data_IF_236390289929
#
_entry.id   IF_236390289929
#
_cell.length_a   1.000
_cell.length_b   1.000
_cell.length_c   1.000
_cell.angle_alpha   90.00
_cell.angle_beta   90.00
_cell.angle_gamma   90.00
#
_symmetry.space_group_name_H-M   'P 1'
#
loop_
_entity.id
_entity.type
_entity.pdbx_description
1 polymer ?
#
# COMPACT_ATOMS: atom_id res chain seq x y z
N UNK A 1 -34.69 0.53 29.28
CA UNK A 1 -34.42 0.15 28.04
C UNK A 1 -32.94 -0.68 28.21
N UNK A 2 -32.83 -1.53 27.63
CA UNK A 2 -31.06 -2.40 27.41
C UNK A 2 -31.13 -1.55 26.29
N UNK A 3 -29.45 -0.30 26.37
CA UNK A 3 -29.01 0.12 25.40
C UNK A 3 -28.34 -1.10 24.88
N UNK A 4 -28.60 -1.18 23.55
CA UNK A 4 -27.55 -2.29 22.17
C UNK A 4 -26.52 -1.96 22.19
N UNK A 5 -25.75 -2.66 22.58
CA UNK A 5 -24.06 -2.99 22.51
C UNK A 5 -23.56 -2.01 21.78
N UNK A 6 -23.92 -1.52 20.26
CA UNK A 6 -23.47 -0.38 19.34
C UNK A 6 -24.03 1.17 19.93
N UNK A 7 -25.19 1.55 20.61
CA UNK A 7 -25.05 3.04 21.22
C UNK A 7 -24.58 2.98 21.92
N UNK A 8 -23.33 2.29 22.89
CA UNK A 8 -22.13 2.49 23.59
C UNK A 8 -21.14 2.85 23.46
N UNK A 9 -20.56 2.25 21.62
CA UNK A 9 -19.80 2.51 21.15
C UNK A 9 -18.63 4.09 21.10
N UNK A 10 -19.92 4.84 20.37
CA UNK A 10 -19.70 6.24 20.56
C UNK A 10 -19.72 7.24 21.42
N UNK A 11 -20.41 7.05 22.67
CA UNK A 11 -19.96 8.14 23.42
C UNK A 11 -19.08 7.42 24.40
N UNK A 12 -18.19 6.43 24.29
CA UNK A 12 -17.10 5.84 25.25
C UNK A 12 -15.78 6.56 24.27
N UNK A 13 -15.88 6.32 22.88
CA UNK A 13 -14.63 6.94 22.07
C UNK A 13 -14.94 8.67 22.23
N UNK A 14 -16.10 8.90 22.45
CA UNK A 14 -15.90 10.72 22.78
C UNK A 14 -15.14 11.01 24.04
N UNK A 15 -15.70 10.40 25.15
CA UNK A 15 -15.42 10.28 26.36
C UNK A 15 -13.89 10.60 26.66
N UNK A 16 -13.15 9.31 25.36
CA UNK A 16 -11.97 9.24 25.70
C UNK A 16 -10.48 10.12 24.42
N UNK A 17 -11.68 11.09 23.63
CA UNK A 17 -11.11 11.63 22.50
C UNK A 17 -9.96 12.53 23.24
N UNK A 18 -10.04 12.90 24.11
CA UNK A 18 -8.62 13.86 24.56
C UNK A 18 -7.42 13.05 25.14
N UNK A 19 -7.74 12.16 25.77
CA UNK A 19 -6.80 11.05 26.17
C UNK A 19 -6.08 10.75 25.13
N UNK A 20 -7.25 10.35 24.04
CA UNK A 20 -6.44 9.64 22.77
C UNK A 20 -5.96 10.35 21.75
N UNK A 21 -6.37 11.17 21.68
CA UNK A 21 -5.49 12.38 20.81
C UNK A 21 -3.78 12.90 21.59
N UNK A 22 -4.46 12.90 23.23
CA UNK A 22 -2.71 13.45 23.61
C UNK A 22 -1.67 12.50 23.86
N UNK A 23 -2.10 11.30 23.95
CA UNK A 23 -1.06 9.51 23.30
C UNK A 23 -1.09 9.63 21.86
N UNK A 24 -1.74 9.69 21.22
CA UNK A 24 -1.04 9.81 19.83
C UNK A 24 -0.08 10.83 19.22
N UNK A 25 -0.44 12.17 20.41
CA UNK A 25 0.68 13.16 19.91
C UNK A 25 1.91 12.70 20.44
N UNK A 26 2.15 12.35 21.59
CA UNK A 26 2.87 12.04 21.80
C UNK A 26 4.13 10.69 21.03
N UNK A 27 3.10 9.85 20.58
CA UNK A 27 3.91 8.98 19.93
C UNK A 27 4.30 9.74 18.27
N UNK A 28 3.63 10.82 17.73
CA UNK A 28 3.83 11.68 16.57
C UNK A 28 4.95 12.35 16.58
N UNK A 29 5.69 12.86 18.15
CA UNK A 29 6.85 13.26 18.30
C UNK A 29 7.85 12.25 18.04
N UNK A 30 7.42 11.18 17.81
CA UNK A 30 8.84 10.39 17.74
C UNK A 30 8.98 10.66 16.07
N UNK A 31 10.35 11.26 15.69
CA UNK A 31 10.88 10.76 14.46
C UNK A 31 11.16 9.58 13.96
N UNK A 32 10.56 8.91 13.38
CA UNK A 32 10.37 7.24 13.30
C UNK A 32 11.19 6.95 12.26
N UNK A 33 12.35 7.59 11.08
CA UNK A 33 12.67 8.10 10.33
C UNK A 33 13.39 6.66 9.64
N UNK A 34 12.60 5.50 9.14
CA UNK A 34 13.34 4.72 8.87
C UNK A 34 14.24 4.59 7.50
N UNK A 35 14.07 5.45 6.05
CA UNK A 35 15.08 5.71 5.53
C UNK A 35 16.21 6.19 6.10
N UNK A 36 16.67 6.70 7.32
CA UNK A 36 17.82 7.67 8.23
C UNK A 36 18.15 6.96 8.59
N UNK A 37 19.67 6.31 8.60
CA UNK A 37 20.44 5.83 9.63
C UNK A 37 20.37 6.19 11.30
N UNK A 38 20.49 7.81 11.08
CA UNK A 38 20.82 8.79 12.51
C UNK A 38 19.21 8.51 12.78
N UNK A 39 18.23 8.32 12.77
CA UNK A 39 17.23 7.96 13.64
C UNK A 39 16.82 6.56 13.97
N UNK A 40 17.66 5.64 13.88
CA UNK A 40 17.54 4.36 14.31
C UNK A 40 17.35 4.24 15.65
N UNK A 41 17.47 4.77 16.20
CA UNK A 41 17.18 4.86 17.52
C UNK A 41 16.16 5.81 18.34
N UNK A 42 15.34 6.26 17.30
CA UNK A 42 13.81 6.85 17.28
C UNK A 42 12.67 5.95 16.70
N UNK A 43 13.03 5.06 15.33
CA UNK A 43 13.03 4.17 14.91
C UNK A 43 12.57 2.99 16.32
N UNK A 44 13.59 2.73 17.01
CA UNK A 44 13.69 1.82 18.28
C UNK A 44 12.75 2.19 19.04
N UNK A 45 12.90 3.69 19.62
CA UNK A 45 11.70 4.08 20.84
C UNK A 45 10.02 4.61 19.96
N UNK A 46 9.63 4.52 19.00
CA UNK A 46 8.57 4.21 18.47
C UNK A 46 8.44 3.00 18.70
N UNK A 47 9.14 1.72 18.66
CA UNK A 47 8.58 0.58 18.92
C UNK A 47 8.32 0.44 20.16
N UNK A 48 9.31 0.76 21.37
CA UNK A 48 9.42 0.20 22.31
C UNK A 48 8.01 1.41 22.98
N UNK A 49 8.22 2.42 22.62
CA UNK A 49 6.65 3.40 22.97
C UNK A 49 4.94 2.64 22.54
N UNK A 50 4.98 2.29 21.33
CA UNK A 50 3.61 1.46 21.08
C UNK A 50 3.52 -0.04 21.72
N UNK A 51 4.99 -0.77 22.00
CA UNK A 51 4.57 -1.91 23.25
C UNK A 51 4.03 -1.68 24.15
N UNK A 52 4.95 -0.52 24.99
CA UNK A 52 4.23 0.06 26.32
C UNK A 52 2.86 0.51 26.05
N UNK A 53 2.13 0.92 25.13
CA UNK A 53 1.19 1.50 25.19
C UNK A 53 -0.02 0.36 24.56
N UNK A 54 0.35 -0.30 23.88
CA UNK A 54 -0.64 -1.48 23.68
C UNK A 54 -0.72 -2.57 25.14
N UNK A 55 0.29 -2.76 26.05
CA UNK A 55 -0.09 -2.97 27.39
C UNK A 55 -0.72 -2.16 28.39
N UNK A 56 -0.85 -1.30 27.98
CA UNK A 56 -1.66 -0.43 29.03
C UNK A 56 -3.04 -0.19 28.01
N UNK A 57 -3.16 -0.22 26.99
CA UNK A 57 -4.58 -1.06 26.88
C UNK A 57 -4.99 -2.21 26.91
N UNK A 58 -4.38 -3.10 27.81
CA UNK A 58 -4.77 -3.97 27.83
C UNK A 58 -4.40 -5.58 27.32
N UNK A 59 -3.15 -5.86 26.17
CA UNK A 59 -2.47 -6.30 25.70
C UNK A 59 -1.82 -7.50 26.36
N UNK A 60 -2.32 -8.32 26.89
CA UNK A 60 -1.88 -9.47 27.50
C UNK A 60 -0.06 -9.36 27.38
N UNK A 61 0.40 -9.83 25.74
CA UNK A 61 1.39 -10.08 25.40
C UNK A 61 1.42 -8.57 24.11
N UNK A 62 2.68 -8.31 24.71
CA UNK A 62 2.97 -7.26 23.90
C UNK A 62 4.63 -6.68 23.70
N UNK A 63 5.43 -6.93 22.65
CA UNK A 63 6.69 -7.63 22.41
C UNK A 63 7.39 -6.75 21.44
N UNK A 64 8.37 -6.59 21.55
CA UNK A 64 9.06 -5.49 20.16
C UNK A 64 10.08 -6.99 19.67
N UNK A 65 10.00 -7.16 18.62
CA UNK A 65 10.84 -8.25 17.54
C UNK A 65 11.70 -7.20 16.61
N UNK A 66 12.85 -8.19 17.07
CA UNK A 66 14.11 -7.49 16.59
C UNK A 66 14.28 -8.17 14.93
N UNK A 67 14.35 -7.17 14.12
CA UNK A 67 14.91 -8.42 12.52
C UNK A 67 16.39 -7.47 11.87
N UNK A 68 16.79 -7.93 11.42
CA UNK A 68 18.19 -6.95 10.98
C UNK A 68 17.63 -5.71 10.56
N UNK A 69 17.12 -5.44 10.11
CA UNK A 69 16.86 -3.39 10.11
C UNK A 69 16.33 -2.69 11.46
N UNK A 70 14.94 -2.67 11.19
CA UNK A 70 14.31 -1.63 12.45
C UNK A 70 13.04 -3.03 13.03
N UNK A 71 13.19 -2.36 14.56
CA UNK A 71 12.35 -3.73 14.90
C UNK A 71 10.79 -3.43 14.48
N UNK A 72 10.06 -4.67 14.80
CA UNK A 72 8.61 -4.41 14.50
C UNK A 72 8.02 -4.94 16.70
N UNK A 73 6.63 -4.29 16.06
CA UNK A 73 6.07 -4.45 17.58
C UNK A 73 4.74 -5.81 17.21
N UNK A 74 4.99 -6.68 17.79
CA UNK A 74 3.85 -8.01 17.79
C UNK A 74 2.96 -7.93 19.23
N UNK A 75 1.46 -7.94 19.20
CA UNK A 75 0.83 -7.92 20.52
C UNK A 75 -0.34 -8.53 19.89
N UNK A 76 -0.69 -9.78 21.06
CA UNK A 76 -1.96 -10.61 21.34
C UNK A 76 -2.61 -10.68 22.07
N UNK A 77 -3.89 -10.75 22.09
CA UNK A 77 -5.32 -10.82 23.04
C UNK A 77 -5.64 -11.38 22.80
N UNK A 78 -6.49 -13.00 23.36
CA UNK A 78 -7.24 -13.88 22.84
C UNK A 78 -8.40 -13.29 23.58
N UNK A 79 -9.69 -14.02 22.70
CA UNK A 79 -10.50 -14.16 23.04
C UNK A 79 -11.26 -14.90 24.15
N UNK A 80 -11.73 -14.62 25.07
CA UNK A 80 -12.83 -15.67 26.05
C UNK A 80 -13.77 -16.75 24.89
N UNK A 81 -13.52 -16.99 23.64
CA UNK A 81 -14.55 -17.85 22.91
C UNK A 81 -13.61 -18.52 21.98
N UNK A 82 -13.06 -20.00 22.50
CA UNK A 82 -12.23 -20.80 21.91
C UNK A 82 -12.48 -20.99 20.52
N UNK A 83 -13.97 -20.75 19.97
CA UNK A 83 -13.86 -20.87 18.76
C UNK A 83 -13.94 -19.47 17.91
N UNK A 84 -13.76 -18.34 18.97
CA UNK A 84 -13.54 -17.23 17.59
C UNK A 84 -12.40 -17.31 16.86
N UNK A 85 -12.79 -16.56 15.79
CA UNK A 85 -11.56 -15.98 14.34
C UNK A 85 -10.50 -15.73 15.47
N UNK A 86 -9.28 -16.31 14.83
CA UNK A 86 -8.07 -15.00 14.69
C UNK A 86 -7.36 -13.82 13.66
N UNK A 87 -7.67 -12.45 13.84
CA UNK A 87 -7.37 -11.98 13.59
C UNK A 87 -6.35 -10.86 13.44
N UNK A 88 -5.42 -10.67 12.67
CA UNK A 88 -4.19 -10.03 12.22
C UNK A 88 -4.61 -8.39 12.14
N UNK A 89 -3.97 -7.52 12.77
CA UNK A 89 -3.95 -6.07 12.68
C UNK A 89 -2.60 -6.01 11.66
N UNK A 90 -2.30 -5.74 10.66
CA UNK A 90 -1.23 -4.89 10.11
C UNK A 90 -0.95 -3.38 10.04
N UNK A 91 -0.07 -2.83 10.33
CA UNK A 91 0.51 -1.43 9.84
C UNK A 91 2.34 -0.88 10.09
N UNK A 92 2.42 0.18 10.21
CA UNK A 92 3.88 0.75 10.37
C UNK A 92 3.79 1.36 10.96
N UNK A 93 5.40 1.76 11.92
CA UNK A 93 5.64 2.81 12.62
C UNK A 93 6.77 3.50 12.45
N UNK A 94 7.06 3.29 11.43
CA UNK A 94 8.44 4.11 10.80
C UNK A 94 7.34 5.02 9.84
N UNK A 95 8.03 6.34 9.51
CA UNK A 95 7.46 7.26 9.13
C UNK A 95 8.79 7.85 7.53
N UNK A 96 7.80 9.24 6.69
CA UNK A 96 8.87 9.24 6.00
C UNK A 96 9.82 10.39 6.31
N UNK A 97 10.74 10.80 5.52
CA UNK A 97 11.59 11.91 5.64
C UNK A 97 11.32 12.81 5.73
N UNK A 98 11.20 14.07 6.85
CA UNK A 98 10.40 15.98 6.82
C UNK A 98 11.26 16.46 7.38
N UNK A 99 11.34 17.93 6.81
CA UNK A 99 12.11 18.46 7.27
C UNK A 99 10.95 19.87 7.47
N UNK A 100 10.90 20.81 8.40
CA UNK A 100 10.38 22.17 7.95
C UNK A 100 10.56 23.06 6.78
N UNK A 101 11.94 23.48 6.24
CA UNK A 101 12.07 23.74 4.97
C UNK A 101 11.70 22.75 3.56
N UNK A 102 11.14 21.87 4.02
CA UNK A 102 10.55 21.48 3.25
C UNK A 102 9.06 21.90 2.71
N UNK A 103 9.02 22.76 3.43
CA UNK A 103 7.48 23.67 3.28
C UNK A 103 6.31 23.27 3.84
N UNK A 104 6.62 22.96 5.23
CA UNK A 104 5.65 22.74 6.45
C UNK A 104 5.56 24.03 7.19
N UNK A 105 4.12 23.98 7.55
CA UNK A 105 4.23 25.10 8.26
C UNK A 105 4.09 25.67 9.78
N UNK A 106 4.28 23.88 10.50
CA UNK A 106 5.12 23.72 11.83
C UNK A 106 5.85 22.78 11.71
N UNK A 107 6.40 22.69 12.97
CA UNK A 107 7.67 21.32 13.03
C UNK A 107 6.51 20.24 12.62
N UNK A 108 7.37 19.08 11.65
CA UNK A 108 6.43 17.76 11.32
C UNK A 108 6.77 16.55 12.30
N UNK A 109 7.58 16.99 12.78
CA UNK A 109 7.20 16.03 14.58
C UNK A 109 6.40 16.73 16.02
N UNK A 110 6.27 18.17 15.56
CA UNK A 110 5.47 18.62 16.77
C UNK A 110 3.74 18.91 16.82
N UNK A 111 3.25 18.05 16.61
CA UNK A 111 1.49 17.61 16.13
C UNK A 111 0.13 19.12 16.74
N UNK A 112 0.08 19.38 15.88
CA UNK A 112 -0.34 20.56 15.58
C UNK A 112 -2.12 20.49 15.52
N UNK A 113 -3.21 20.69 16.19
CA UNK A 113 -4.50 20.39 15.61
C UNK A 113 -4.78 21.90 15.26
N UNK A 114 -5.45 21.84 13.93
CA UNK A 114 -6.33 23.16 13.47
C UNK A 114 -7.38 23.02 12.83
N UNK A 115 -8.62 23.11 13.84
CA UNK A 115 -10.35 22.97 13.73
C UNK A 115 -9.99 21.22 13.90
N UNK A 116 -10.51 20.70 13.01
CA UNK A 116 -10.92 19.17 12.82
C UNK A 116 -9.41 18.35 12.10
N UNK A 117 -8.58 18.94 12.32
CA UNK A 117 -7.20 18.05 11.91
C UNK A 117 -6.17 18.27 12.50
N UNK A 118 -5.28 16.90 12.39
CA UNK A 118 -4.51 16.57 13.83
C UNK A 118 -3.41 16.84 12.39
N UNK A 119 -2.51 18.13 12.73
CA UNK A 119 -1.28 18.14 11.77
C UNK A 119 0.06 17.48 11.62
N UNK A 120 0.52 16.51 11.91
CA UNK A 120 2.25 15.87 11.19
C UNK A 120 2.19 14.94 10.76
N UNK A 121 3.79 14.70 10.97
CA UNK A 121 4.70 13.34 10.14
C UNK A 121 3.95 11.76 10.80
N UNK A 122 3.10 11.05 9.86
CA UNK A 122 2.75 10.19 10.40
C UNK A 122 1.21 9.76 11.37
N UNK A 123 0.82 11.03 11.16
CA UNK A 123 -0.36 11.13 11.76
C UNK A 123 -1.60 10.70 10.82
N UNK A 124 -1.14 10.26 9.15
CA UNK A 124 -2.39 9.43 8.53
C UNK A 124 -1.61 8.38 8.09
N UNK A 125 -0.31 8.60 7.70
CA UNK A 125 0.13 7.26 7.70
C UNK A 125 1.63 7.10 8.15
N UNK A 126 2.09 6.05 8.76
CA UNK A 126 0.49 5.06 9.58
C UNK A 126 0.26 5.01 11.02
N UNK A 127 0.72 6.10 11.91
CA UNK A 127 0.59 6.31 13.21
C UNK A 127 -0.37 6.13 13.41
N UNK A 128 -1.21 7.13 12.90
CA UNK A 128 -3.32 7.91 13.40
C UNK A 128 -3.63 5.94 13.07
N UNK A 129 -3.49 5.54 12.02
CA UNK A 129 -4.03 4.87 11.71
C UNK A 129 -4.24 2.93 12.05
N UNK A 130 -2.76 2.78 12.69
CA UNK A 130 -2.45 2.16 14.00
C UNK A 130 -3.05 2.31 15.31
N UNK A 131 -2.93 3.39 15.42
CA UNK A 131 -3.55 3.42 17.00
C UNK A 131 -4.95 3.75 17.17
N UNK A 132 -6.03 4.38 15.93
CA UNK A 132 -6.94 3.66 16.03
C UNK A 132 -7.79 2.49 16.83
N UNK A 133 -7.03 1.60 16.25
CA UNK A 133 -7.25 0.07 16.67
C UNK A 133 -7.26 -0.10 18.22
N UNK A 134 -6.62 0.79 19.18
CA UNK A 134 -6.29 0.78 20.65
C UNK A 134 -7.52 1.59 21.53
N UNK A 135 -7.82 2.69 20.87
CA UNK A 135 -9.08 2.95 21.07
C UNK A 135 -10.60 2.48 20.76
N UNK A 136 -10.38 1.42 19.54
CA UNK A 136 -11.20 1.01 19.15
C UNK A 136 -11.99 -0.52 20.09
N UNK A 137 -10.61 -1.60 20.34
CA UNK A 137 -10.55 -2.39 21.18
C UNK A 137 -11.58 -2.19 22.61
N UNK A 138 -10.57 -0.85 23.08
CA UNK A 138 -10.94 -0.42 24.20
C UNK A 138 -12.48 0.20 24.34
N UNK A 139 -13.14 0.33 22.94
CA UNK A 139 -14.81 0.55 23.06
C UNK A 139 -15.33 -0.46 23.30
N UNK A 140 -14.61 -1.56 22.10
CA UNK A 140 -15.46 -2.97 21.88
C UNK A 140 -15.74 -3.49 23.46
N UNK A 141 -15.22 -3.50 24.08
CA UNK A 141 -15.45 -4.02 25.60
C UNK A 141 -15.90 -3.03 26.48
N UNK A 142 -15.85 -2.25 26.11
CA UNK A 142 -16.98 -1.14 27.12
C UNK A 142 -17.86 -1.03 26.98
N UNK A 143 -18.37 -1.32 25.29
CA UNK A 143 -19.69 -1.35 24.84
C UNK A 143 -20.68 -2.80 25.51
N UNK A 144 -19.79 -4.15 25.34
CA UNK A 144 -20.16 -5.61 24.97
C UNK A 144 -20.12 -6.03 26.65
N UNK A 145 -19.32 -4.76 27.76
CA UNK A 145 -18.74 -5.70 28.71
C UNK A 145 -18.18 -6.91 28.67
N UNK A 146 -16.94 -7.25 27.82
CA UNK A 146 -16.16 -7.83 27.80
C UNK A 146 -15.02 -8.07 28.32
N UNK A 147 -14.29 -8.68 28.98
CA UNK A 147 -13.17 -8.96 29.56
C UNK A 147 -11.76 -8.76 28.34
N UNK A 148 -12.30 -9.92 27.00
CA UNK A 148 -11.05 -9.93 26.10
C UNK A 148 -11.98 -9.43 25.03
N UNK A 149 -11.10 -9.33 23.67
CA UNK A 149 -12.16 -9.01 22.13
C UNK A 149 -13.05 -10.54 21.95
N UNK A 150 -13.45 -10.06 21.07
CA UNK A 150 -14.63 -11.30 20.51
C UNK A 150 -13.97 -11.72 19.38
N UNK A 151 -12.93 -11.77 19.31
CA UNK A 151 -11.79 -12.40 18.18
C UNK A 151 -10.48 -12.46 18.91
N UNK A 152 -9.85 -13.42 18.14
CA UNK A 152 -8.38 -13.51 18.90
C UNK A 152 -7.47 -12.40 17.73
N UNK A 153 -7.47 -11.28 19.04
CA UNK A 153 -6.53 -10.37 17.87
C UNK A 153 -5.18 -9.98 18.25
N UNK A 154 -4.74 -9.92 17.06
CA UNK A 154 -3.17 -9.69 16.78
C UNK A 154 -2.95 -8.48 15.91
N UNK A 155 -1.73 -7.72 16.54
CA UNK A 155 -1.45 -6.81 15.86
C UNK A 155 -0.01 -7.42 15.58
N UNK A 156 0.60 -6.94 14.05
CA UNK A 156 1.90 -6.62 13.86
C UNK A 156 2.57 -5.25 13.14
N UNK A 157 2.93 -4.50 13.89
CA UNK A 157 3.34 -3.06 13.21
C UNK A 157 4.76 -3.23 12.87
N UNK A 158 5.27 -2.86 11.57
CA UNK A 158 6.54 -3.25 11.27
C UNK A 158 7.28 -1.76 11.23
N UNK A 159 8.94 -1.48 11.23
CA UNK A 159 9.77 -0.30 11.34
C UNK A 159 10.25 -0.05 10.05
N UNK A 160 9.93 -0.83 8.44
CA UNK A 160 10.56 -0.70 7.53
C UNK A 160 9.60 -0.42 6.76
N UNK A 161 8.20 -0.04 6.51
CA UNK A 161 7.45 0.25 5.47
C UNK A 161 7.85 0.93 4.53
N UNK A 162 8.53 1.93 5.05
CA UNK A 162 8.96 3.58 3.74
C UNK A 162 10.16 3.53 3.75
N UNK A 163 10.98 2.17 3.85
CA UNK A 163 11.70 2.08 3.34
C UNK A 163 11.82 0.79 2.29
N UNK A 164 10.25 -0.19 1.97
CA UNK A 164 10.34 -1.08 1.05
C UNK A 164 9.74 -2.12 1.73
N UNK A 165 9.77 -2.24 2.95
CA UNK A 165 9.57 -3.63 3.89
C UNK A 165 11.28 -4.69 3.82
N UNK A 166 11.84 -4.23 3.60
CA UNK A 166 13.35 -5.43 3.33
C UNK A 166 13.17 -6.82 3.90
N UNK A 167 12.95 -6.60 5.34
CA UNK A 167 13.01 -7.77 5.76
C UNK A 167 11.49 -8.33 6.57
N UNK A 168 10.47 -7.97 6.01
CA UNK A 168 9.14 -8.05 6.50
C UNK A 168 8.94 -9.64 6.28
N UNK A 169 8.88 -10.00 4.68
CA UNK A 169 8.15 -11.25 4.78
C UNK A 169 9.20 -12.36 5.08
N UNK A 170 10.24 -12.10 5.60
CA UNK A 170 11.32 -12.74 5.83
C UNK A 170 10.62 -13.43 7.59
N UNK A 171 10.65 -11.93 7.72
CA UNK A 171 9.94 -11.96 9.69
C UNK A 171 8.47 -12.05 10.04
N UNK A 172 7.55 -12.41 8.43
CA UNK A 172 6.27 -13.66 8.24
C UNK A 172 6.59 -14.95 8.72
N UNK A 173 7.67 -15.20 7.27
CA UNK A 173 8.20 -16.49 7.49
C UNK A 173 8.52 -17.25 8.65
N UNK A 174 9.67 -16.80 9.43
CA UNK A 174 10.03 -16.93 10.62
C UNK A 174 8.93 -16.76 11.83
N UNK A 175 8.17 -16.22 11.80
CA UNK A 175 7.01 -16.08 13.08
C UNK A 175 5.06 -16.61 12.69
N UNK A 176 5.47 -17.69 11.59
CA UNK A 176 3.99 -17.88 10.76
C UNK A 176 3.59 -18.48 11.91
N UNK A 177 3.93 -19.42 12.65
CA UNK A 177 3.16 -19.75 13.88
C UNK A 177 2.39 -18.88 14.95
N UNK A 178 3.37 -17.96 15.36
CA UNK A 178 3.07 -16.83 15.82
C UNK A 178 1.46 -15.85 15.16
N UNK A 179 2.07 -15.85 14.03
CA UNK A 179 1.27 -14.68 13.30
C UNK A 179 0.34 -15.12 12.60
N UNK A 180 -0.58 -16.71 12.61
CA UNK A 180 -1.18 -17.41 11.74
C UNK A 180 -2.50 -16.85 12.70
N UNK A 181 -3.24 -16.43 11.42
CA UNK A 181 -4.52 -15.75 10.83
C UNK A 181 -5.71 -16.26 10.66
N UNK A 182 -6.94 -16.11 10.70
CA UNK A 182 -8.02 -16.58 9.70
C UNK A 182 -8.09 -15.26 9.21
N UNK A 183 -7.53 -14.24 9.30
CA UNK A 183 -7.67 -12.85 8.15
C UNK A 183 -6.51 -11.90 8.48
N UNK A 184 -6.28 -11.22 7.67
CA UNK A 184 -4.70 -9.85 8.21
C UNK A 184 -6.13 -8.50 7.39
N UNK A 185 -6.35 -8.00 8.80
CA UNK A 185 -6.38 -6.36 8.82
C UNK A 185 -5.58 -5.31 8.08
N UNK A 186 -5.14 -4.69 7.01
CA UNK A 186 -4.29 -3.76 6.95
C UNK A 186 -5.01 -2.51 7.07
N UNK A 187 -4.69 -1.83 7.67
CA UNK A 187 -4.74 -0.18 8.26
C UNK A 187 -4.12 0.86 7.81
N UNK A 188 -3.37 0.49 6.81
CA UNK A 188 -2.15 1.87 6.02
C UNK A 188 -2.88 1.81 4.35
N UNK A 189 -4.05 2.19 4.39
CA UNK A 189 -5.27 3.03 2.99
C UNK A 189 -5.78 3.60 3.50
N UNK A 190 -6.60 4.57 2.19
CA UNK A 190 -7.40 5.26 2.45
C UNK A 190 -8.91 5.25 1.89
N UNK A 191 -9.89 6.09 2.20
CA UNK A 191 -11.14 6.17 1.56
C UNK A 191 -10.99 7.02 -0.03
N UNK A 192 -12.26 7.14 -0.77
CA UNK A 192 -12.24 7.95 -1.60
C UNK A 192 -12.55 9.71 -1.02
N UNK A 193 -13.02 9.53 0.14
CA UNK A 193 -13.42 11.08 0.64
C UNK A 193 -14.27 10.85 2.13
N UNK A 194 -14.54 12.08 2.64
CA UNK A 194 -14.78 11.98 4.26
C UNK A 194 -16.42 11.93 3.51
N UNK A 195 -16.93 11.99 2.77
CA UNK A 195 -18.19 12.20 2.60
C UNK A 195 -18.99 10.43 1.52
N UNK A 196 -17.76 9.70 1.67
CA UNK A 196 -17.89 8.73 0.53
C UNK A 196 -17.36 7.46 1.05
N UNK A 197 -17.38 6.59 2.31
CA UNK A 197 -16.36 5.72 3.07
C UNK A 197 -16.22 4.59 1.93
N UNK A 198 -14.51 4.04 1.37
CA UNK A 198 -14.97 3.00 0.59
C UNK A 198 -13.86 1.64 1.48
N UNK A 199 -13.91 0.37 1.02
CA UNK A 199 -13.29 -0.52 1.45
C UNK A 199 -12.68 -0.88 -0.21
N UNK A 200 -11.02 -0.61 0.46
CA UNK A 200 -9.97 -1.38 -0.43
C UNK A 200 -10.28 -2.82 -0.74
N UNK A 201 -10.42 -3.47 -2.00
CA UNK A 201 -10.64 -4.68 -2.19
C UNK A 201 -9.17 -5.37 -2.93
N UNK A 202 -8.03 -4.51 -2.88
CA UNK A 202 -7.00 -5.25 -3.34
C UNK A 202 -6.08 -4.34 -3.89
N UNK A 203 -4.87 -4.71 -4.18
CA UNK A 203 -3.21 -3.39 -4.46
C UNK A 203 -3.12 -4.10 -5.64
N UNK A 204 -2.37 -3.16 -6.82
CA UNK A 204 -1.51 -4.09 -7.42
C UNK A 204 -0.19 -4.30 -7.04
N UNK A 205 0.95 -5.30 -7.53
CA UNK A 205 1.47 -5.37 -7.52
C UNK A 205 2.60 -4.75 -8.25
N UNK A 206 4.25 -4.92 -7.96
CA UNK A 206 5.12 -4.24 -9.03
C UNK A 206 6.03 -4.87 -9.12
N UNK A 207 6.68 -4.96 -11.07
CA UNK A 207 8.04 -5.49 -10.99
C UNK A 207 8.76 -3.99 -11.68
N UNK A 208 10.06 -4.01 -11.26
CA UNK A 208 10.84 -3.34 -12.41
C UNK A 208 11.95 -3.65 -12.93
N UNK A 209 12.37 -3.33 -14.08
CA UNK A 209 14.00 -3.71 -14.53
C UNK A 209 14.58 -2.64 -15.16
N UNK A 210 15.73 -2.51 -15.38
CA UNK A 210 17.00 -2.03 -16.39
C UNK A 210 17.33 -3.02 -17.14
N UNK A 211 17.00 -2.00 -18.36
CA UNK A 211 17.83 -2.99 -19.61
C UNK A 211 19.31 -2.42 -20.45
N UNK A 212 19.94 -2.96 -20.23
CA UNK A 212 21.21 -2.06 -20.67
C UNK A 212 21.39 -2.73 -21.88
N UNK A 213 21.76 -1.60 -22.99
CA UNK A 213 22.09 -2.14 -24.63
C UNK A 213 23.59 -1.97 -25.13
N UNK A 214 24.53 -3.25 -25.70
CA UNK A 214 26.18 -2.50 -25.58
C UNK A 214 25.80 -3.08 -27.03
N UNK A 215 26.62 -1.75 -27.95
CA UNK A 215 26.89 -1.96 -29.44
C UNK A 215 28.48 -2.45 -29.71
N UNK A 216 29.03 -1.46 -30.30
CA UNK A 216 30.61 -0.91 -30.15
C UNK A 216 31.24 -1.51 -28.97
N UNK A 217 32.53 -1.75 -28.71
CA UNK A 217 33.15 -1.36 -27.46
C UNK A 217 33.44 0.06 -27.29
N UNK A 218 33.14 1.01 -27.98
CA UNK A 218 33.62 2.91 -27.83
C UNK A 218 32.92 3.43 -28.80
N UNK A 219 32.46 4.87 -28.52
CA UNK A 219 31.40 5.71 -29.63
C UNK A 219 32.90 5.55 -30.65
N UNK A 220 31.69 5.41 -31.66
CA UNK A 220 32.41 5.29 -33.21
C UNK A 220 31.90 5.92 -34.00
N UNK A 221 32.94 6.68 -35.09
CA UNK A 221 32.18 7.91 -36.31
C UNK A 221 30.85 7.47 -36.68
N UNK A 222 30.08 8.00 -36.93
CA UNK A 222 28.91 7.91 -37.75
C UNK A 222 28.78 7.21 -38.79
N UNK A 223 29.68 8.78 -39.48
CA UNK A 223 30.19 8.43 -40.96
C UNK A 223 30.60 7.43 -41.72
N UNK A 224 31.87 6.84 -40.73
CA UNK A 224 32.62 5.66 -40.93
C UNK A 224 31.73 4.56 -40.99
N UNK A 225 30.99 4.19 -40.30
CA UNK A 225 30.24 3.09 -39.28
C UNK A 225 28.62 3.00 -39.07
N UNK A 226 27.97 3.99 -39.57
CA UNK A 226 26.22 4.27 -39.27
C UNK A 226 26.08 3.46 -40.79
N UNK A 227 24.36 2.64 -40.11
CA UNK A 227 24.27 2.01 -41.45
C UNK A 227 24.66 0.13 -41.34
N UNK A 228 26.32 0.38 -40.98
CA UNK A 228 26.70 -1.28 -40.88
C UNK A 228 26.92 -1.79 -39.57
N UNK A 229 26.79 -1.03 -39.02
CA UNK A 229 27.53 -1.73 -37.55
C UNK A 229 25.65 -1.32 -36.25
N UNK A 230 25.36 -2.50 -35.45
CA UNK A 230 23.81 -1.76 -35.03
C UNK A 230 24.44 -0.88 -33.94
N UNK A 231 23.07 -0.16 -33.73
CA UNK A 231 22.78 1.46 -32.93
C UNK A 231 22.36 0.79 -31.30
N UNK A 232 23.16 0.41 -30.69
CA UNK A 232 22.29 0.81 -29.17
C UNK A 232 21.05 1.69 -28.90
N UNK A 233 21.36 2.90 -29.10
CA UNK A 233 19.94 3.95 -29.15
C UNK A 233 19.23 3.35 -30.03
N UNK A 234 19.46 3.25 -31.40
CA UNK A 234 18.38 3.08 -32.17
C UNK A 234 17.55 1.47 -31.60
N UNK A 235 18.01 0.38 -30.93
CA UNK A 235 17.29 -0.85 -30.64
C UNK A 235 17.17 -0.65 -29.03
N UNK A 236 17.15 0.36 -28.52
CA UNK A 236 16.46 0.93 -27.32
C UNK A 236 15.14 1.34 -27.90
N UNK A 237 15.18 2.48 -28.72
CA UNK A 237 14.11 3.29 -29.06
C UNK A 237 12.91 2.14 -29.65
N UNK A 238 13.45 1.36 -30.67
CA UNK A 238 12.94 0.18 -30.95
C UNK A 238 12.36 -0.54 -29.40
N UNK A 239 12.70 -1.01 -28.91
CA UNK A 239 12.32 -1.93 -28.12
C UNK A 239 11.09 -1.40 -27.01
N UNK A 240 11.61 0.22 -27.03
CA UNK A 240 10.44 1.02 -26.13
C UNK A 240 9.28 1.08 -26.76
N UNK A 241 9.38 1.23 -28.48
CA UNK A 241 8.08 1.44 -29.62
C UNK A 241 7.34 0.23 -29.45
N UNK A 242 7.57 -0.90 -29.69
CA UNK A 242 7.19 -2.02 -29.38
C UNK A 242 6.56 -2.75 -27.93
N UNK A 243 6.43 -1.93 -27.18
CA UNK A 243 5.96 -2.12 -25.29
C UNK A 243 4.92 -2.24 -25.82
N UNK A 244 4.42 -1.17 -26.35
CA UNK A 244 2.47 -1.33 -26.47
C UNK A 244 2.42 -1.61 -27.43
N UNK A 245 0.96 -2.11 -28.42
CA UNK A 245 0.37 -2.36 -29.66
C UNK A 245 -0.68 -0.67 -29.46
N UNK A 246 -1.06 -0.71 -31.03
CA UNK A 246 -1.97 0.09 -31.25
C UNK A 246 -3.08 0.61 -30.30
N UNK A 247 -3.68 -0.27 -29.59
CA UNK A 247 -4.85 -0.24 -28.70
C UNK A 247 -4.35 0.43 -26.89
N UNK A 248 -2.87 0.61 -27.25
CA UNK A 248 -2.32 0.43 -25.71
C UNK A 248 -2.12 0.17 -24.83
N UNK A 249 -2.43 -1.65 -25.43
CA UNK A 249 -1.92 -2.49 -24.60
C UNK A 249 -0.71 -3.30 -25.01
N UNK A 250 0.01 -3.54 -23.22
CA UNK A 250 0.93 -4.70 -23.19
C UNK A 250 1.58 -5.07 -24.31
N UNK A 251 2.43 -5.51 -25.16
CA UNK A 251 2.47 -5.82 -26.66
C UNK A 251 3.75 -7.27 -26.01
N UNK A 252 4.02 -7.42 -24.88
CA UNK A 252 4.87 -8.54 -24.69
C UNK A 252 4.50 -10.06 -24.05
N UNK A 253 4.49 -10.77 -25.29
CA UNK A 253 3.80 -11.85 -25.28
C UNK A 253 4.08 -12.77 -23.61
N UNK A 254 1.98 -13.20 -23.47
CA UNK A 254 2.45 -14.16 -21.84
C UNK A 254 1.94 -12.98 -20.22
N UNK A 255 2.17 -11.08 -20.73
CA UNK A 255 1.88 -10.33 -20.42
C UNK A 255 1.03 -10.80 -19.22
N UNK A 256 -0.39 -10.90 -20.08
CA UNK A 256 -1.43 -11.11 -19.62
C UNK A 256 -2.13 -12.15 -18.76
N UNK A 257 -0.87 -13.31 -19.06
CA UNK A 257 -1.44 -14.79 -18.34
C UNK A 257 -1.84 -15.00 -16.87
N UNK A 258 -3.32 -15.05 -16.65
CA UNK A 258 -3.24 -15.63 -15.57
C UNK A 258 -4.23 -13.92 -14.79
N UNK A 259 -3.94 -12.87 -15.65
CA UNK A 259 -5.04 -11.76 -15.00
C UNK A 259 -6.70 -11.93 -14.78
N UNK A 260 -7.21 -11.77 -13.66
CA UNK A 260 -8.51 -11.77 -13.49
C UNK A 260 -8.80 -10.83 -14.09
N UNK A 261 -10.04 -10.77 -15.04
CA UNK A 261 -10.80 -9.63 -15.36
C UNK A 261 -11.50 -9.59 -14.53
N UNK A 262 -12.50 -8.18 -14.66
CA UNK A 262 -13.33 -7.52 -13.59
C UNK A 262 -14.95 -8.08 -14.19
N UNK A 263 -15.26 -8.85 -13.51
CA UNK A 263 -16.83 -8.88 -13.29
C UNK A 263 -17.45 -7.79 -13.59
N UNK A 264 -18.51 -8.10 -14.23
CA UNK A 264 -19.88 -6.77 -14.83
C UNK A 264 -20.27 -5.88 -13.38
N UNK A 265 -19.85 -6.76 -11.95
CA UNK A 265 -20.29 -6.52 -11.02
C UNK A 265 -19.56 -5.32 -10.21
N UNK A 266 -18.27 -5.39 -10.92
CA UNK A 266 -17.06 -4.21 -10.19
C UNK A 266 -16.81 -3.26 -10.87
N UNK A 267 -17.30 -4.02 -12.02
CA UNK A 267 -17.87 -2.33 -13.37
C UNK A 267 -18.89 -1.73 -12.96
N UNK A 268 -20.06 -1.92 -12.66
CA UNK A 268 -20.66 -1.85 -11.76
C UNK A 268 -20.60 -0.69 -10.51
N UNK A 269 -19.63 -1.34 -9.60
CA UNK A 269 -19.29 -0.66 -8.60
C UNK A 269 -18.31 0.61 -8.51
N UNK A 270 -17.82 0.38 -9.70
CA UNK A 270 -16.51 1.39 -9.99
C UNK A 270 -17.15 2.45 -10.49
N UNK A 271 -18.59 2.46 -11.43
CA UNK A 271 -19.13 3.21 -11.73
C UNK A 271 -20.24 3.85 -10.94
N UNK A 272 -20.29 3.87 -10.08
CA UNK A 272 -20.91 3.86 -9.00
C UNK A 272 -20.24 5.28 -8.07
N UNK A 273 -18.94 5.15 -7.83
CA UNK A 273 -17.45 6.13 -7.73
C UNK A 273 -17.95 7.71 -7.82
N UNK A 274 -18.29 8.81 -7.36
CA UNK A 274 -18.19 9.79 -7.92
C UNK A 274 -16.84 10.61 -8.04
N UNK A 275 -16.56 9.57 -9.83
CA UNK A 275 -15.39 10.02 -10.18
C UNK A 275 -15.80 11.05 -11.03
N UNK A 276 -14.94 12.35 -11.20
CA UNK A 276 -14.35 13.33 -12.03
C UNK A 276 -13.25 12.98 -12.78
N UNK A 277 -13.29 12.78 -14.26
CA UNK A 277 -11.87 12.44 -15.07
C UNK A 277 -11.25 13.76 -15.30
N UNK A 278 -12.00 14.98 -15.48
CA UNK A 278 -11.16 16.01 -15.91
C UNK A 278 -10.63 16.61 -14.21
N UNK A 279 -11.08 16.16 -13.48
CA UNK A 279 -10.72 16.73 -11.87
C UNK A 279 -9.48 15.97 -11.87
N UNK A 280 -9.28 14.39 -11.85
CA UNK A 280 -8.44 13.75 -11.82
C UNK A 280 -7.25 14.11 -12.67
N UNK A 281 -7.44 14.48 -13.77
CA UNK A 281 -6.00 14.68 -14.74
C UNK A 281 -5.76 16.09 -14.31
N UNK A 282 -6.74 17.33 -14.17
CA UNK A 282 -6.13 17.95 -13.42
C UNK A 282 -4.90 17.78 -11.69
N UNK A 283 -5.22 16.88 -11.21
CA UNK A 283 -4.68 16.84 -10.39
C UNK A 283 -3.17 15.89 -11.15
N UNK A 284 -3.60 15.30 -11.83
CA UNK A 284 -2.27 14.49 -12.90
C UNK A 284 -1.37 15.38 -13.44
N UNK A 285 -1.87 17.14 -13.51
CA UNK A 285 -1.50 17.48 -14.47
C UNK A 285 -0.95 17.22 -15.73
N UNK A 286 -2.19 16.50 -16.33
CA UNK A 286 -2.74 16.14 -17.40
C UNK A 286 -3.11 16.68 -18.49
N UNK A 287 -3.04 16.56 -19.40
CA UNK A 287 -3.82 17.71 -20.75
C UNK A 287 -4.84 16.10 -21.28
N UNK A 288 -5.02 14.76 -21.09
CA UNK A 288 -5.74 13.62 -21.62
C UNK A 288 -5.32 12.39 -20.82
N UNK A 289 -6.74 11.44 -20.95
CA UNK A 289 -6.36 10.30 -20.35
C UNK A 289 -5.85 9.39 -21.33
N UNK A 290 -5.15 8.45 -20.93
CA UNK A 290 -4.06 7.60 -21.84
C UNK A 290 -4.67 6.12 -21.32
N UNK A 291 -4.56 4.81 -22.01
CA UNK A 291 -4.06 3.53 -21.52
C UNK A 291 -4.44 2.70 -22.17
N UNK A 292 -4.91 1.51 -22.26
CA UNK A 292 -5.49 0.20 -22.56
C UNK A 292 -7.12 0.45 -23.31
N UNK A 293 -7.55 0.45 -24.53
CA UNK A 293 -8.82 0.50 -24.92
C UNK A 293 -9.44 -0.38 -24.48
N UNK A 294 -10.78 -0.28 -24.13
CA UNK A 294 -12.19 -0.06 -23.73
C UNK A 294 -12.56 -0.27 -22.43
N UNK A 295 -11.36 0.16 -21.78
CA UNK A 295 -11.17 0.43 -20.01
C UNK A 295 -11.42 1.90 -19.96
N UNK A 296 -12.69 2.43 -18.53
CA UNK A 296 -11.91 3.59 -17.56
C UNK A 296 -11.21 3.75 -17.47
N UNK A 297 -10.64 4.74 -17.27
CA UNK A 297 -9.48 5.49 -16.12
C UNK A 297 -9.23 4.22 -14.79
N UNK A 298 -10.58 4.40 -13.91
CA UNK A 298 -10.57 3.92 -12.71
C UNK A 298 -9.96 2.03 -12.87
N UNK A 299 -10.75 1.67 -14.18
CA UNK A 299 -10.06 0.20 -14.41
C UNK A 299 -9.05 0.27 -15.00
N UNK A 300 -8.23 1.04 -15.57
CA UNK A 300 -6.67 1.49 -16.29
C UNK A 300 -5.91 1.03 -14.85
N UNK A 301 -5.94 1.89 -13.88
CA UNK A 301 -5.17 2.51 -12.93
C UNK A 301 -5.47 1.53 -11.83
N UNK A 302 -6.37 0.50 -11.34
CA UNK A 302 -6.76 -0.52 -10.67
C UNK A 302 -6.92 -1.77 -10.70
N UNK A 303 -6.67 -2.48 -12.25
CA UNK A 303 -7.60 -3.52 -12.71
C UNK A 303 -7.19 -4.17 -13.75
N UNK A 304 -5.82 -2.94 -14.66
CA UNK A 304 -5.45 -3.35 -15.75
C UNK A 304 -4.29 -3.15 -15.12
N UNK A 305 -3.11 -4.36 -15.95
CA UNK A 305 -1.64 -4.45 -15.87
C UNK A 305 -0.90 -3.24 -17.00
N UNK A 306 0.22 -2.48 -16.23
CA UNK A 306 0.53 -1.80 -16.96
C UNK A 306 1.89 -1.50 -17.22
N UNK A 307 2.27 -1.24 -18.51
CA UNK A 307 4.01 -1.14 -18.08
C UNK A 307 4.39 0.20 -18.62
N UNK A 308 5.62 0.39 -17.59
CA UNK A 308 5.57 2.04 -18.03
C UNK A 308 6.81 2.17 -18.30
N UNK A 309 7.32 3.46 -19.57
CA UNK A 309 8.87 3.72 -19.53
C UNK A 309 9.12 4.94 -18.36
N UNK A 310 10.26 4.32 -17.52
CA UNK A 310 10.59 5.19 -16.51
C UNK A 310 11.99 5.84 -16.94
N UNK A 311 12.32 5.41 -17.68
CA UNK A 311 13.62 6.04 -18.20
C UNK A 311 14.86 5.37 -19.46
N UNK A 312 14.67 6.50 -20.62
CA UNK A 312 15.99 5.81 -21.01
C UNK A 312 16.86 7.16 -21.93
N UNK A 313 18.08 6.49 -21.83
CA UNK A 313 19.43 7.16 -22.20
C UNK A 313 20.37 6.13 -23.32
N UNK A 314 21.03 7.13 -23.80
CA UNK A 314 21.98 6.81 -24.52
C UNK A 314 22.30 7.63 -25.64
N UNK A 315 23.61 7.53 -26.37
CA UNK A 315 24.09 8.77 -27.30
C UNK A 315 24.39 9.30 -26.71
N UNK A 316 24.74 10.57 -27.39
CA UNK A 316 25.27 12.31 -26.24
C UNK A 316 24.16 12.77 -26.05
N UNK A 317 24.12 13.20 -24.72
CA UNK A 317 23.36 14.06 -23.99
C UNK A 317 23.57 15.39 -24.30
N UNK A 318 24.77 16.22 -24.43
CA UNK A 318 25.79 17.30 -24.61
C UNK A 318 24.97 18.42 -25.18
N UNK A 319 25.44 19.56 -24.99
CA UNK A 319 24.78 20.69 -26.08
C UNK A 319 25.36 20.29 -27.60
N UNK A 320 25.05 21.01 -28.44
CA UNK A 320 25.14 20.48 -29.73
C UNK A 320 25.08 19.13 -30.77
N UNK A 321 25.78 18.91 -31.21
CA UNK A 321 25.73 17.56 -32.40
C UNK A 321 26.88 17.16 -32.04
N UNK A 322 27.03 15.61 -32.05
CA UNK A 322 28.28 14.82 -31.88
C UNK A 322 27.59 13.64 -33.08
N UNK A 323 28.30 13.38 -33.99
CA UNK A 323 28.23 12.63 -35.19
C UNK A 323 28.66 10.66 -34.91
N UNK A 324 28.18 10.22 -33.76
CA UNK A 324 28.83 9.10 -33.47
C UNK A 324 27.36 7.62 -33.47
N UNK A 325 28.22 6.65 -33.68
CA UNK A 325 27.17 5.91 -33.18
C UNK A 325 27.62 5.01 -31.61
N UNK A 326 26.36 5.16 -31.01
CA UNK A 326 26.97 5.29 -29.20
C UNK A 326 27.27 3.89 -28.90
N UNK A 327 28.43 3.95 -28.02
CA UNK A 327 28.76 1.96 -27.32
C UNK A 327 27.66 1.56 -26.81
N UNK A 328 26.59 2.87 -26.15
CA UNK A 328 26.22 1.54 -25.06
C UNK A 328 24.00 2.53 -25.00
N UNK A 329 23.26 2.34 -24.83
CA UNK A 329 21.85 2.48 -24.47
C UNK A 329 21.59 2.03 -23.22
N UNK A 330 20.45 2.51 -22.48
CA UNK A 330 19.35 1.73 -21.35
C UNK A 330 18.00 1.96 -21.48
N UNK A 331 17.34 1.07 -21.00
CA UNK A 331 15.70 1.76 -21.00
C UNK A 331 15.44 0.74 -19.23
N UNK A 332 14.75 1.84 -18.77
CA UNK A 332 14.28 1.30 -17.56
C UNK A 332 12.34 1.39 -17.34
N UNK A 333 12.00 0.24 -16.99
CA UNK A 333 10.71 -0.25 -16.93
C UNK A 333 10.42 -0.53 -16.01
N UNK A 334 8.72 0.18 -15.63
CA UNK A 334 8.03 -0.61 -14.37
C UNK A 334 6.80 -1.34 -14.64
N UNK A 335 5.98 -2.05 -14.45
CA UNK A 335 5.09 -3.05 -14.69
C UNK A 335 4.49 -3.22 -13.09
N UNK A 336 2.99 -2.71 -13.25
CA UNK A 336 2.00 -2.39 -12.69
C UNK A 336 1.37 -3.76 -12.77
N UNK A 337 0.88 -4.86 -11.57
CA UNK A 337 0.52 -5.82 -11.86
C UNK A 337 -0.92 -6.11 -11.37
N UNK A 338 -1.74 -7.10 -11.57
CA UNK A 338 -2.86 -7.42 -11.33
C UNK A 338 -3.16 -8.48 -10.72
N UNK A 339 -4.35 -8.59 -10.31
CA UNK A 339 -4.72 -10.16 -9.74
C UNK A 339 -4.70 -11.39 -10.42
N UNK A 340 -3.70 -12.54 -9.94
CA UNK A 340 -3.24 -13.79 -10.86
C UNK A 340 -2.10 -13.74 -11.72
N UNK A 341 -1.67 -12.38 -11.76
CA UNK A 341 -0.30 -12.63 -12.15
C UNK A 341 0.88 -12.76 -11.11
N UNK A 342 1.81 -13.61 -11.99
CA UNK A 342 3.07 -13.83 -10.97
C UNK A 342 4.50 -12.67 -11.45
N UNK A 343 5.04 -12.00 -10.39
CA UNK A 343 6.20 -11.24 -10.83
C UNK A 343 7.04 -12.49 -11.50
N UNK A 344 7.96 -13.21 -11.29
CA UNK A 344 8.22 -14.45 -11.43
C UNK A 344 7.94 -14.73 -13.39
N UNK A 345 6.87 -14.94 -13.80
CA UNK A 345 6.18 -15.28 -14.70
C UNK A 345 6.49 -14.14 -15.84
N UNK A 346 6.39 -12.70 -15.43
CA UNK A 346 6.22 -11.35 -16.03
C UNK A 346 8.07 -11.27 -16.16
N UNK A 347 8.97 -11.74 -15.24
CA UNK A 347 10.33 -11.61 -15.68
C UNK A 347 10.75 -12.48 -16.97
N UNK A 348 10.11 -13.47 -16.77
CA UNK A 348 10.15 -14.63 -17.88
C UNK A 348 10.02 -14.27 -19.13
N UNK A 349 8.58 -13.66 -19.32
CA UNK A 349 7.75 -13.40 -20.42
C UNK A 349 8.80 -11.70 -20.94
N UNK A 350 9.41 -10.61 -20.18
CA UNK A 350 9.55 -9.58 -20.61
C UNK A 350 10.96 -9.80 -20.92
N UNK A 351 11.99 -10.73 -20.32
CA UNK A 351 13.35 -11.20 -20.99
C UNK A 351 13.40 -11.79 -22.31
N UNK A 352 12.56 -12.86 -22.63
CA UNK A 352 12.23 -13.53 -24.07
C UNK A 352 12.04 -12.27 -25.14
N UNK A 353 10.94 -11.61 -24.68
CA UNK A 353 10.11 -10.42 -25.42
C UNK A 353 11.53 -9.74 -25.57
N UNK A 354 12.22 -8.68 -25.05
CA UNK A 354 13.33 -8.28 -24.97
C UNK A 354 14.46 -8.61 -26.14
N UNK A 355 14.83 -9.82 -25.70
CA UNK A 355 16.16 -10.89 -26.47
C UNK A 355 15.26 -11.35 -28.31
N UNK A 356 14.28 -11.01 -28.17
CA UNK A 356 13.82 -10.83 -29.23
C UNK A 356 13.73 -9.50 -30.71
N UNK A 357 13.30 -8.67 -29.76
CA UNK A 357 13.37 -7.20 -30.07
C UNK A 357 15.02 -6.98 -29.77
N UNK A 358 16.06 -6.96 -29.66
CA UNK A 358 17.09 -6.75 -29.51
C UNK A 358 17.80 -7.51 -30.60
N UNK A 359 18.91 -6.37 -31.53
CA UNK A 359 19.02 -6.69 -32.91
C UNK A 359 20.81 -7.34 -32.77
N UNK A 360 20.88 -8.82 -33.89
CA UNK A 360 22.36 -9.11 -33.99
C UNK A 360 23.33 -8.38 -33.77
N UNK A 361 24.29 -8.59 -33.14
CA UNK A 361 25.47 -7.66 -32.48
C UNK A 361 25.35 -6.77 -31.51
N UNK A 362 23.78 -6.66 -31.22
CA UNK A 362 24.15 -5.66 -29.87
C UNK A 362 23.78 -6.75 -28.57
N UNK A 363 24.67 -6.64 -27.71
CA UNK A 363 24.73 -7.75 -26.50
C UNK A 363 23.43 -6.70 -25.07
N UNK A 364 22.36 -7.71 -24.43
CA UNK A 364 21.45 -7.06 -23.75
C UNK A 364 21.85 -7.28 -22.37
N UNK A 365 21.65 -6.78 -21.50
CA UNK A 365 21.89 -6.92 -20.09
C UNK A 365 20.45 -7.15 -19.07
N UNK A 366 20.06 -7.42 -18.59
CA UNK A 366 18.60 -7.24 -18.24
C UNK A 366 18.33 -7.46 -16.76
N UNK A 367 18.55 -6.30 -15.74
CA UNK A 367 18.44 -7.10 -13.98
C UNK A 367 17.01 -6.57 -13.85
N UNK A 368 16.38 -7.37 -13.06
CA UNK A 368 15.13 -7.00 -12.29
C UNK A 368 15.80 -6.75 -11.00
N UNK A 369 14.92 -5.36 -10.05
CA UNK A 369 14.57 -5.36 -8.81
C UNK A 369 13.65 -6.19 -7.86
N UNK A 370 13.64 -6.20 -6.60
CA UNK A 370 12.44 -6.79 -6.06
C UNK A 370 11.12 -6.58 -6.81
N UNK A 371 10.27 -7.29 -6.30
CA UNK A 371 9.05 -7.12 -7.14
C UNK A 371 7.94 -7.83 -6.32
N UNK A 372 7.14 -6.76 -5.86
CA UNK A 372 5.54 -7.07 -5.11
C UNK A 372 4.79 -7.74 -5.68
N UNK A 373 3.85 -8.53 -4.89
CA UNK A 373 2.42 -9.04 -5.71
C UNK A 373 1.22 -8.46 -5.82
N UNK A 374 0.60 -8.75 -6.36
CA UNK A 374 -0.92 -8.33 -6.58
C UNK A 374 -1.72 -9.09 -4.96
N UNK A 375 -2.70 -8.51 -4.47
CA UNK A 375 -3.52 -9.04 -3.89
C UNK A 375 -4.90 -8.42 -3.98
N UNK A 376 -5.72 -9.34 -4.00
CA UNK A 376 -7.13 -9.36 -4.00
C UNK A 376 -8.36 -9.73 -2.97
N UNK A 377 -9.12 -9.79 -2.72
CA UNK A 377 -9.94 -10.34 -1.89
C UNK A 377 -11.26 -10.15 -1.94
N UNK A 378 -11.71 -10.97 -2.91
CA UNK A 378 -13.42 -11.24 -3.59
C UNK A 378 -14.33 -10.45 -2.50
N UNK A 379 -15.32 -9.68 -3.42
CA UNK A 379 -16.21 -8.74 -2.48
C UNK A 379 -17.31 -9.56 -1.77
N UNK A 380 -17.90 -10.97 -2.06
CA UNK A 380 -18.86 -11.59 -1.01
C UNK A 380 -18.04 -12.41 -0.23
N UNK A 381 -16.79 -12.27 -0.21
CA UNK A 381 -15.47 -12.91 1.29
C UNK A 381 -16.53 -12.40 2.50
N UNK A 382 -16.79 -13.58 3.73
CA UNK A 382 -17.89 -12.95 4.33
C UNK A 382 -16.72 -11.95 5.50
N UNK A 383 -15.62 -12.05 5.56
CA UNK A 383 -14.99 -11.17 6.63
C UNK A 383 -15.08 -10.04 5.80
N UNK A 384 -14.79 -9.49 4.45
CA UNK A 384 -14.70 -8.26 3.83
C UNK A 384 -16.08 -7.54 3.79
N UNK A 385 -17.25 -8.60 4.04
CA UNK A 385 -18.52 -7.89 4.58
C UNK A 385 -18.43 -7.64 5.76
N UNK A 386 -18.21 -8.11 6.42
CA UNK A 386 -17.75 -7.97 8.06
C UNK A 386 -17.31 -6.18 8.06
N UNK A 387 -16.23 -6.44 7.10
CA UNK A 387 -15.69 -4.72 7.48
C UNK A 387 -16.57 -3.89 7.07
N UNK A 388 -17.43 -3.85 5.55
CA UNK A 388 -18.02 -3.10 4.99
C UNK A 388 -19.81 -2.88 5.99
N UNK A 389 -19.55 -3.92 7.31
CA UNK A 389 -20.69 -3.65 7.95
C UNK A 389 -20.54 -2.36 9.16
N UNK A 390 -18.97 -3.14 9.36
CA UNK A 390 -18.22 -2.28 10.58
C UNK A 390 -18.60 -0.43 10.16
N UNK A 391 -18.31 -0.60 8.83
CA UNK A 391 -17.50 0.87 7.95
C UNK A 391 -19.35 1.16 7.68
N UNK A 392 -20.38 1.10 7.46
CA UNK A 392 -21.44 1.57 7.24
C UNK A 392 -21.88 1.88 8.04
N UNK A 393 -21.78 0.82 9.83
CA UNK A 393 -21.90 1.58 11.00
C UNK A 393 -21.55 3.01 11.63
N UNK A 394 -20.45 3.00 11.26
CA UNK A 394 -19.63 3.80 11.78
C UNK A 394 -19.83 5.16 11.26
N UNK A 395 -19.75 5.30 10.10
CA UNK A 395 -19.68 6.54 8.97
C UNK A 395 -21.58 6.86 8.47
N UNK A 396 -22.27 5.87 9.13
CA UNK A 396 -23.73 6.02 8.81
C UNK A 396 -24.16 6.38 7.66
N UNK A 397 -23.18 5.94 6.87
CA UNK A 397 -23.57 5.69 4.80
C UNK A 397 -23.45 4.45 4.53
N UNK A 398 -23.67 4.22 2.93
CA UNK A 398 -23.11 3.37 2.35
C UNK A 398 -21.80 3.08 1.88
N UNK A 399 -21.40 2.35 1.89
CA UNK A 399 -19.62 2.29 1.86
C UNK A 399 -19.32 1.46 0.45
N UNK A 400 -18.83 1.84 -0.83
CA UNK A 400 -18.25 1.44 -2.01
C UNK A 400 -17.06 0.80 -2.03
N UNK A 401 -16.88 0.14 -2.59
CA UNK A 401 -15.43 -0.41 -3.36
C UNK A 401 -14.39 0.29 -4.00
N UNK A 402 -13.15 0.22 -3.54
CA UNK A 402 -11.79 0.80 -4.58
C UNK A 402 -10.76 -0.77 -4.77
N UNK A 403 -10.18 -0.17 -5.42
CA UNK A 403 -9.18 -1.30 -5.41
C UNK A 403 -7.19 0.29 -5.39
N UNK A 404 -6.62 -0.12 -5.20
CA UNK A 404 -5.39 0.32 -4.69
C UNK A 404 -4.62 -0.02 -6.28
N UNK A 405 -3.89 1.46 -6.87
CA UNK A 405 -3.08 1.36 -7.50
C UNK A 405 -1.59 1.49 -7.33
N UNK A 406 -1.49 1.84 -5.80
CA UNK A 406 -0.21 1.55 -5.75
C UNK A 406 0.34 -0.20 -4.95
N UNK A 407 1.15 0.22 -4.63
CA UNK A 407 1.93 -1.84 -4.03
C UNK A 407 2.27 -1.86 -2.38
N UNK A 408 2.37 -2.68 -2.08
CA UNK A 408 2.45 -2.74 -0.48
C UNK A 408 2.54 -4.26 0.02
N UNK A 409 2.57 -4.20 1.21
CA UNK A 409 2.95 -5.61 1.57
C UNK A 409 2.01 -6.98 2.12
N UNK A 410 0.91 -5.95 1.83
CA UNK A 410 -0.55 -6.76 1.57
C UNK A 410 -0.36 -8.39 1.34
N UNK A 411 0.34 -8.50 -0.22
CA UNK A 411 0.88 -9.53 -0.93
C UNK A 411 1.39 -10.48 -0.11
N UNK A 412 2.23 -10.50 0.04
CA UNK A 412 3.59 -11.16 1.26
C UNK A 412 2.55 -11.70 2.42
N UNK A 413 2.24 -11.09 3.26
CA UNK A 413 1.05 -11.02 3.87
C UNK A 413 0.02 -12.25 4.05
N UNK A 414 -0.70 -12.33 2.58
CA UNK A 414 -1.66 -13.09 2.33
C UNK A 414 -1.10 -14.07 1.68
N UNK A 415 0.01 -14.20 0.88
CA UNK A 415 0.88 -15.59 0.47
C UNK A 415 1.13 -16.20 1.89
N UNK A 416 2.30 -15.65 2.78
CA UNK A 416 2.83 -16.46 3.86
C UNK A 416 1.98 -17.02 4.70
N UNK A 417 0.51 -16.32 5.33
CA UNK A 417 -0.49 -16.61 5.88
C UNK A 417 -1.22 -17.56 5.72
N UNK A 418 -1.82 -17.16 3.96
CA UNK A 418 -2.95 -17.96 3.52
C UNK A 418 -4.04 -17.17 4.14
N UNK A 419 -3.95 -16.04 4.56
CA UNK A 419 -5.18 -15.81 5.18
C UNK A 419 -5.75 -14.46 4.13
N UNK A 420 -7.07 -14.47 3.64
CA UNK A 420 -7.55 -13.14 3.00
C UNK A 420 -6.91 -12.20 3.89
N UNK A 421 -6.81 -11.02 3.00
CA UNK A 421 -6.22 -9.46 3.54
C UNK A 421 -7.56 -8.88 2.88
N UNK A 422 -7.94 -8.18 4.21
CA UNK A 422 -8.91 -6.74 4.35
C UNK A 422 -8.13 -5.83 4.41
N UNK A 423 -9.25 -4.43 3.98
CA UNK A 423 -8.52 -2.93 4.42
C UNK A 423 -9.53 -1.93 4.92
N UNK A 424 -9.38 -1.41 6.27
CA UNK A 424 -9.78 -0.99 7.32
C UNK A 424 -9.13 0.53 7.45
N UNK A 425 -9.08 1.16 6.33
CA UNK A 425 -8.98 2.82 6.07
C UNK A 425 -9.52 4.20 6.15
N UNK A 426 -8.93 5.09 6.89
CA UNK A 426 -9.35 6.14 7.40
C UNK A 426 -9.48 7.38 6.53
N UNK A 427 -7.68 7.05 5.74
CA UNK A 427 -7.67 8.46 5.27
C UNK A 427 -8.01 8.37 3.97
N UNK A 428 -7.78 9.98 3.68
CA UNK A 428 -8.35 10.78 2.30
C UNK A 428 -7.68 11.41 1.53
N UNK A 429 -7.53 11.56 0.15
CA UNK A 429 -6.16 11.88 -0.53
C UNK A 429 -5.75 13.80 -0.46
N UNK A 430 -6.49 13.84 0.22
CA UNK A 430 -6.09 15.54 0.97
C UNK A 430 -5.21 15.13 1.98
N UNK A 431 -5.06 14.47 2.90
CA UNK A 431 -3.97 14.19 3.76
C UNK A 431 -2.70 14.19 3.38
N UNK A 432 -2.24 14.17 2.56
CA UNK A 432 -0.38 14.43 1.97
C UNK A 432 0.17 13.97 2.35
N UNK A 433 -0.23 12.53 2.16
CA UNK A 433 0.75 11.10 2.67
C UNK A 433 2.13 11.66 1.41
N UNK A 434 3.18 11.57 2.32
CA UNK A 434 4.51 11.83 1.97
C UNK A 434 4.80 13.05 1.27
N UNK A 435 3.65 13.99 1.49
CA UNK A 435 3.87 15.48 1.27
C UNK A 435 4.29 16.14 2.90
N UNK A 436 4.56 17.43 2.63
CA UNK A 436 4.39 18.74 3.66
C UNK A 436 3.02 18.76 4.09
N UNK A 437 2.73 19.31 5.49
CA UNK A 437 1.41 19.18 5.75
C UNK A 437 0.91 18.22 6.15
N UNK A 438 1.18 17.03 6.32
CA UNK A 438 0.59 15.53 6.16
C UNK A 438 -0.46 16.11 7.27
N UNK A 439 -1.80 15.30 7.45
CA UNK A 439 -2.71 15.49 8.47
C UNK A 439 -3.69 14.61 8.28
N UNK A 440 -4.72 13.86 9.19
CA UNK A 440 -5.61 12.94 9.40
C UNK A 440 -6.77 14.46 10.20
N UNK A 441 -8.23 13.59 9.25
CA UNK A 441 -9.23 14.40 9.79
C UNK A 441 -9.84 13.54 11.74
N UNK A 442 -9.80 14.28 12.20
CA UNK A 442 -9.94 14.13 13.67
C UNK A 442 -11.35 13.10 13.25
N UNK A 443 -12.60 13.60 13.09
CA UNK A 443 -14.11 13.05 13.00
C UNK A 443 -13.51 11.53 12.14
N UNK A 444 -12.72 11.27 11.03
CA UNK A 444 -12.54 10.01 10.68
C UNK A 444 -11.52 9.05 11.22
N UNK A 445 -10.71 9.37 12.19
CA UNK A 445 -9.84 9.10 12.71
C UNK A 445 -10.69 8.32 13.96
N UNK A 446 -12.09 9.15 14.72
CA UNK A 446 -12.68 8.58 15.52
C UNK A 446 -13.91 7.84 15.28
N UNK A 447 -14.07 7.74 13.94
CA UNK A 447 -15.04 6.45 12.94
C UNK A 447 -13.99 5.64 12.72
N UNK A 448 -12.93 5.59 12.10
CA UNK A 448 -12.42 4.47 12.11
C UNK A 448 -12.13 3.94 13.58
N UNK A 449 -11.88 4.30 15.13
CA UNK A 449 -11.94 3.70 15.79
C UNK A 449 -12.81 2.69 15.92
N UNK A 450 -14.55 3.63 15.76
CA UNK A 450 -15.74 3.16 15.95
C UNK A 450 -15.95 1.87 14.93
N UNK A 451 -15.90 1.68 13.44
CA UNK A 451 -15.48 0.69 13.44
C UNK A 451 -14.79 -0.30 13.34
N UNK A 452 -13.56 0.04 13.91
CA UNK A 452 -12.87 -0.87 14.71
C UNK A 452 -13.58 -1.95 15.77
N UNK A 453 -14.59 -1.00 16.49
CA UNK A 453 -14.96 -1.59 17.61
C UNK A 453 -15.92 -2.43 17.27
N UNK A 454 -16.89 -1.99 15.78
CA UNK A 454 -17.76 -2.99 15.93
C UNK A 454 -17.45 -4.17 14.82
N UNK A 455 -16.20 -3.93 14.60
CA UNK A 455 -15.32 -4.92 13.39
C UNK A 455 -15.32 -6.41 14.59
N UNK A 456 -14.67 -6.01 15.52
CA UNK A 456 -14.48 -7.63 16.47
C UNK A 456 -15.74 -8.49 16.50
N UNK A 457 -17.10 -7.58 16.89
CA UNK A 457 -18.14 -8.33 16.65
C UNK A 457 -18.81 -8.96 15.56
N UNK A 458 -18.38 -8.77 14.68
CA UNK A 458 -19.02 -8.83 13.46
C UNK A 458 -18.69 -10.05 12.95
N UNK A 459 -17.33 -9.75 13.04
CA UNK A 459 -16.42 -11.14 12.42
C UNK A 459 -16.61 -12.03 13.28
N UNK A 460 -16.63 -12.17 14.87
CA UNK A 460 -17.33 -12.88 15.84
C UNK A 460 -18.74 -13.86 15.35
N UNK A 461 -18.95 -12.96 14.98
CA UNK A 461 -20.60 -13.35 14.68
C UNK A 461 -20.98 -14.12 13.20
N UNK A 462 -20.31 -13.27 12.29
CA UNK A 462 -20.50 -13.94 10.77
C UNK A 462 -19.63 -14.32 10.47
N UNK A 463 -18.42 -14.33 10.69
CA UNK A 463 -17.65 -15.24 9.95
C UNK A 463 -16.87 -16.30 10.87
N UNK A 464 -16.91 -17.54 11.04
CA UNK A 464 -16.40 -18.37 12.02
C UNK A 464 -15.78 -19.44 10.95
N UNK A 465 -14.87 -19.96 11.57
CA UNK A 465 -13.47 -21.47 11.22
C UNK A 465 -14.28 -22.09 10.31
N UNK A 466 -14.82 -22.24 9.06
CA UNK A 466 -14.81 -23.41 8.10
C UNK A 466 -14.30 -24.60 8.98
N UNK A 467 -15.28 -25.71 9.42
CA UNK A 467 -14.38 -26.73 9.57
C UNK A 467 -13.59 -27.43 8.86
#
# INVERSE_FOLDING_TARGET
MSQTPDSAVRPYIEQQRAAFLDDLAAWLRIPSVSARPDHAPDVRRSADWLAAKLRETGFPTAEVWRTPGAPAVFAEWPSDDAEAPTVLVYGHHDVQPAAREDGWDSDPFEPVIRGNRLHARGAADDKGQVFLHTLGVRAHLAATGRTAPAVNLKLLVEGEEESGSPHLRALVEERAGRLAADAVIVSDTGMWSADTPTVCTGMRGLAECEIRLYGPDQDIHSGSFGGAVPNPATAAARLVAALHDEHARVAVPGFYDGVVDLTDRERELFAELPFDEEQWLRTAKSHAAHGEAGHTTLERVWARPTAEVNGIGGGYQGPGSKTIVPSSAMVKLSFRLVAGQDPGHIEKAVRAWAAEQVPAGIRAEITFGPATRPCLTPLDHPALQSVVRAMGRAFASPVRFTREGGSGPAADLQEVLGAPVLFLGISVPSDGWHAPNEKVELDLLLKGAEASAYLWGDLAEHWRRAP
#
